data_IF_939305547424
#
_entry.id   IF_939305547424
#
_cell.length_a   1.000
_cell.length_b   1.000
_cell.length_c   1.000
_cell.angle_alpha   90.00
_cell.angle_beta   90.00
_cell.angle_gamma   90.00
#
_symmetry.space_group_name_H-M   'P 1'
#
loop_
_entity.id
_entity.type
_entity.pdbx_description
1 polymer ?
#
# COMPACT_ATOMS: atom_id res chain seq x y z
N UNK A 1 -14.54 -3.62 10.86
CA UNK A 1 -14.43 -2.90 9.01
C UNK A 1 -13.24 -2.17 8.53
N UNK A 2 -12.70 -3.11 7.12
CA UNK A 2 -11.34 -2.16 6.79
C UNK A 2 -11.76 -0.78 6.04
N UNK A 3 -11.01 -0.23 6.24
CA UNK A 3 -11.29 1.69 5.41
C UNK A 3 -10.33 1.93 5.04
N UNK A 4 -10.31 1.91 3.42
CA UNK A 4 -8.96 3.36 3.05
C UNK A 4 -8.97 4.60 3.42
N UNK A 5 -7.77 5.08 4.34
CA UNK A 5 -7.69 6.19 4.49
C UNK A 5 -6.29 6.88 4.29
N UNK A 6 -6.36 8.69 4.17
CA UNK A 6 -5.11 8.94 3.56
C UNK A 6 -4.44 9.30 5.37
N UNK A 7 -2.95 8.85 5.40
CA UNK A 7 -2.18 9.10 6.54
C UNK A 7 -1.53 10.54 6.30
N UNK A 8 -2.44 10.88 7.41
CA UNK A 8 -1.92 12.41 7.55
C UNK A 8 -0.52 13.05 9.00
N UNK A 9 -0.33 13.88 8.83
CA UNK A 9 0.65 14.67 9.63
C UNK A 9 0.18 13.45 11.21
N UNK A 10 -0.61 14.08 11.75
CA UNK A 10 -1.26 13.60 12.58
C UNK A 10 -0.95 11.94 13.11
N UNK A 11 -1.52 11.06 11.74
CA UNK A 11 -0.93 9.69 12.01
C UNK A 11 0.54 9.63 12.21
N UNK A 12 1.30 10.40 11.29
CA UNK A 12 3.11 10.18 11.40
C UNK A 12 3.76 10.29 12.81
N UNK A 13 2.78 11.53 13.87
CA UNK A 13 3.34 12.02 14.91
C UNK A 13 3.27 10.78 15.91
N UNK A 14 1.95 9.89 15.73
CA UNK A 14 2.11 8.65 16.64
C UNK A 14 2.06 6.95 15.77
N UNK A 15 3.00 7.03 15.24
CA UNK A 15 2.45 6.31 14.15
C UNK A 15 2.77 4.65 14.66
N UNK A 16 3.80 4.84 15.20
CA UNK A 16 3.99 3.62 16.62
C UNK A 16 3.22 3.16 17.20
N UNK A 17 2.52 3.91 17.80
CA UNK A 17 1.33 3.14 18.51
C UNK A 17 -0.18 2.85 17.63
N UNK A 18 -0.24 3.28 16.16
CA UNK A 18 -1.37 2.95 15.19
C UNK A 18 -0.63 1.87 14.30
N UNK A 19 0.54 1.68 13.90
CA UNK A 19 1.41 0.70 13.50
C UNK A 19 2.19 -0.33 13.94
N UNK A 20 2.47 -1.29 13.70
CA UNK A 20 3.61 -2.18 14.26
C UNK A 20 5.25 -1.52 14.52
N UNK A 21 5.18 -1.58 15.92
CA UNK A 21 6.43 -1.13 16.54
C UNK A 21 7.65 -1.00 15.52
N UNK A 22 8.38 -1.90 15.28
CA UNK A 22 9.03 -2.71 14.68
C UNK A 22 9.09 -1.75 12.79
N UNK A 23 8.13 -1.96 12.12
CA UNK A 23 7.93 -1.15 11.10
C UNK A 23 7.97 0.31 10.96
N UNK A 24 7.37 1.00 12.00
CA UNK A 24 7.59 2.08 12.39
C UNK A 24 8.86 3.03 13.03
N UNK A 25 9.55 1.84 13.64
CA UNK A 25 11.13 2.02 14.20
C UNK A 25 12.09 2.25 12.49
N UNK A 26 12.08 0.67 11.88
CA UNK A 26 12.90 0.98 10.46
C UNK A 26 12.38 2.18 9.76
N UNK A 27 11.04 2.78 9.51
CA UNK A 27 10.78 3.90 9.03
C UNK A 27 11.00 5.27 9.49
N UNK A 28 11.92 5.04 10.83
CA UNK A 28 12.22 5.88 11.41
C UNK A 28 10.91 7.27 12.26
N UNK A 29 9.92 6.36 12.26
CA UNK A 29 8.41 7.18 12.83
C UNK A 29 8.10 6.86 14.04
N UNK A 30 9.20 6.51 14.87
CA UNK A 30 9.32 6.34 16.74
C UNK A 30 8.90 7.31 17.41
N UNK A 31 9.86 8.78 16.48
CA UNK A 31 10.04 9.44 17.28
C UNK A 31 9.57 10.54 17.56
N UNK A 32 8.62 10.35 17.69
CA UNK A 32 6.90 11.66 18.41
C UNK A 32 7.49 13.11 16.99
N UNK A 33 8.51 12.66 16.32
CA UNK A 33 8.48 14.10 15.22
C UNK A 33 8.63 13.28 14.32
N UNK A 34 7.38 14.24 13.36
CA UNK A 34 7.77 13.39 11.45
C UNK A 34 8.95 13.64 10.78
N UNK A 35 9.58 12.79 10.38
CA UNK A 35 10.68 13.30 9.21
C UNK A 35 10.68 14.08 8.47
N UNK A 36 11.46 14.90 7.81
CA UNK A 36 11.23 15.42 6.95
C UNK A 36 10.70 15.09 5.59
N UNK A 37 10.83 14.31 4.95
CA UNK A 37 10.33 13.59 4.16
C UNK A 37 8.59 13.65 3.90
N UNK A 38 8.07 13.50 5.44
CA UNK A 38 6.52 13.16 5.91
C UNK A 38 6.37 14.09 6.14
N UNK A 39 6.77 15.15 6.52
CA UNK A 39 6.60 16.66 6.60
C UNK A 39 6.23 17.53 5.33
N UNK A 40 7.30 17.33 4.34
CA UNK A 40 6.94 17.82 3.02
C UNK A 40 5.63 17.23 1.97
N UNK A 41 5.59 15.56 2.25
CA UNK A 41 4.53 15.35 1.82
C UNK A 41 3.32 15.67 1.82
N UNK A 42 3.34 15.78 3.69
CA UNK A 42 1.87 16.31 4.63
C UNK A 42 1.65 17.73 3.94
N UNK A 43 2.67 18.97 4.13
CA UNK A 43 2.95 20.18 3.72
C UNK A 43 2.55 20.45 1.97
N UNK A 44 2.64 19.55 1.25
CA UNK A 44 2.72 19.97 -0.69
C UNK A 44 1.05 19.04 -1.00
N UNK A 45 0.80 18.25 -0.14
CA UNK A 45 -0.56 16.92 -0.52
C UNK A 45 -1.61 17.25 0.45
N UNK A 46 -1.00 17.29 1.28
CA UNK A 46 -1.99 17.10 2.43
C UNK A 46 -1.96 15.25 3.91
N UNK A 47 -0.66 14.75 2.92
CA UNK A 47 -0.46 13.50 3.86
C UNK A 47 0.81 13.06 2.96
N UNK A 48 1.05 11.62 3.67
CA UNK A 48 2.08 10.84 3.07
C UNK A 48 1.84 9.61 2.60
N UNK A 49 0.68 9.63 2.77
CA UNK A 49 0.82 8.12 2.39
C UNK A 49 -1.29 7.78 1.97
N UNK A 50 -1.26 6.44 2.18
CA UNK A 50 -2.55 5.52 2.53
C UNK A 50 -2.54 4.54 2.87
N UNK A 51 -3.34 4.09 3.89
CA UNK A 51 -3.00 2.84 4.78
C UNK A 51 -4.82 2.39 4.63
N UNK A 52 -4.75 1.42 5.01
CA UNK A 52 -5.84 0.01 5.54
C UNK A 52 -6.07 0.71 7.05
N UNK A 53 -6.94 0.35 7.40
CA UNK A 53 -7.61 0.79 9.33
C UNK A 53 -8.56 -0.66 9.21
N UNK A 54 -8.27 -1.08 10.35
CA UNK A 54 -8.74 -2.05 11.24
C UNK A 54 -8.93 -1.20 12.96
N UNK A 55 -9.82 -1.55 13.41
CA UNK A 55 -10.17 -1.06 15.11
C UNK A 55 -8.95 -0.27 14.97
N UNK A 56 -8.94 0.97 14.97
CA UNK A 56 -7.65 2.52 15.04
C UNK A 56 -6.55 1.98 14.90
N UNK A 57 -5.87 0.83 14.29
CA UNK A 57 -4.95 0.63 13.58
C UNK A 57 -4.50 0.29 11.97
N UNK A 58 -3.43 0.72 11.97
CA UNK A 58 -3.09 0.54 10.38
C UNK A 58 -2.55 -0.90 9.97
N UNK A 59 -3.09 -1.38 8.95
CA UNK A 59 -3.11 -2.83 8.68
C UNK A 59 -2.43 -3.26 7.33
N UNK A 60 -2.10 -2.08 6.81
CA UNK A 60 -1.22 -2.25 5.41
C UNK A 60 -0.75 -0.79 5.13
N UNK A 61 -0.06 -0.72 4.42
CA UNK A 61 0.24 0.73 3.58
C UNK A 61 0.81 1.14 2.64
N UNK A 62 0.88 2.08 2.11
CA UNK A 62 2.01 2.66 0.98
C UNK A 62 2.09 3.91 1.87
N UNK A 63 3.63 4.84 1.57
CA UNK A 63 3.92 5.79 1.81
C UNK A 63 4.70 6.27 0.71
N UNK A 64 4.64 7.60 0.85
CA UNK A 64 5.09 8.17 -0.44
C UNK A 64 5.46 9.74 -0.18
N UNK A 65 6.89 10.37 -0.99
CA UNK A 65 7.37 11.92 -0.63
C UNK A 65 7.48 12.49 -1.91
N UNK A 66 7.38 13.75 -2.05
CA UNK A 66 8.07 14.43 -3.07
C UNK A 66 9.75 13.91 -3.43
N UNK A 67 10.14 13.42 -4.58
CA UNK A 67 11.28 13.00 -4.74
C UNK A 67 12.79 13.48 -4.21
N UNK A 68 12.20 14.80 -4.34
CA UNK A 68 13.39 15.88 -3.40
C UNK A 68 13.84 15.36 -2.06
N UNK A 69 12.96 15.37 -1.55
CA UNK A 69 12.54 15.61 -0.27
C UNK A 69 12.73 13.69 0.52
N UNK A 70 12.61 13.01 -0.37
CA UNK A 70 13.08 11.56 0.41
C UNK A 70 14.93 11.40 0.98
N UNK A 71 14.20 10.75 2.17
CA UNK A 71 15.93 10.32 2.84
C UNK A 71 17.12 9.80 2.14
N UNK A 72 18.13 10.57 1.99
CA UNK A 72 19.35 10.11 1.49
C UNK A 72 19.96 8.62 1.04
N UNK A 73 19.48 8.19 2.68
CA UNK A 73 20.10 6.36 2.34
C UNK A 73 18.69 5.82 1.91
N UNK A 74 17.77 6.27 1.31
CA UNK A 74 16.93 5.90 0.19
C UNK A 74 17.08 4.99 -0.87
N UNK A 75 17.08 3.92 -1.69
CA UNK A 75 17.42 3.23 -2.38
C UNK A 75 17.11 3.66 -3.54
N UNK A 76 16.11 5.03 -3.92
CA UNK A 76 16.12 5.60 -5.15
C UNK A 76 16.78 6.86 -5.02
N UNK A 77 17.33 7.40 -3.53
CA UNK A 77 18.28 8.45 -3.61
C UNK A 77 19.16 8.76 -4.52
N UNK A 78 19.05 9.75 -5.32
CA UNK A 78 19.78 9.94 -6.51
C UNK A 78 19.52 8.99 -8.00
N UNK A 79 18.49 8.27 -7.85
CA UNK A 79 18.52 7.65 -8.76
C UNK A 79 16.66 8.00 -9.62
N UNK A 80 16.16 8.99 -9.42
CA UNK A 80 14.79 8.85 -10.13
C UNK A 80 14.89 9.39 -11.27
N UNK A 81 14.06 8.95 -11.98
CA UNK A 81 14.07 9.51 -13.51
C UNK A 81 13.38 10.60 -13.87
N UNK A 82 12.83 11.36 -12.78
CA UNK A 82 12.02 12.61 -13.04
C UNK A 82 12.28 13.10 -11.44
N UNK A 83 12.92 14.38 -11.68
CA UNK A 83 12.81 14.91 -10.16
C UNK A 83 11.60 15.57 -9.54
N UNK A 84 10.43 15.79 -10.38
CA UNK A 84 9.13 16.05 -10.54
C UNK A 84 8.20 15.11 -9.87
N UNK A 85 8.56 13.91 -9.59
CA UNK A 85 7.84 12.47 -9.56
C UNK A 85 7.67 12.41 -7.70
N UNK A 86 6.61 11.47 -7.28
CA UNK A 86 6.89 11.33 -6.00
C UNK A 86 7.48 9.99 -5.87
N UNK A 87 8.06 9.65 -5.05
CA UNK A 87 8.92 8.71 -4.66
C UNK A 87 8.08 7.54 -3.79
N UNK A 88 8.14 6.39 -3.52
CA UNK A 88 7.27 5.52 -3.31
C UNK A 88 8.28 5.12 -1.97
N UNK A 89 8.27 5.70 -0.70
CA UNK A 89 8.86 5.75 0.53
C UNK A 89 9.00 4.06 1.13
N UNK A 90 7.84 3.44 0.84
CA UNK A 90 7.60 2.76 2.06
C UNK A 90 6.30 1.79 1.47
N UNK A 91 6.27 0.63 1.34
CA UNK A 91 4.95 -0.24 1.40
C UNK A 91 4.66 -1.36 2.46
N UNK A 92 4.25 -1.86 2.99
CA UNK A 92 4.15 -3.14 4.20
C UNK A 92 2.58 -3.31 4.41
N UNK A 93 2.46 -4.65 3.71
CA UNK A 93 1.19 -5.63 3.64
C UNK A 93 1.75 -7.07 4.12
N UNK A 94 1.43 -6.93 5.70
CA UNK A 94 1.64 -7.99 6.17
C UNK A 94 0.79 -9.09 5.89
N UNK A 95 1.52 -10.30 6.14
CA UNK A 95 0.47 -12.11 6.22
C UNK A 95 -0.44 -12.03 4.84
N UNK A 96 0.01 -11.23 3.97
CA UNK A 96 -0.35 -11.41 2.46
C UNK A 96 0.98 -11.88 1.07
N UNK A 97 0.36 -12.57 0.52
CA UNK A 97 0.78 -13.58 -0.46
C UNK A 97 0.06 -13.40 -1.69
N UNK A 98 1.05 -13.65 -2.64
CA UNK A 98 0.47 -13.43 -4.37
C UNK A 98 -0.61 -12.61 -4.36
N UNK A 99 -1.87 -13.45 -4.87
CA UNK A 99 -2.63 -12.48 -5.20
C UNK A 99 -3.61 -11.32 -4.71
N UNK A 100 -3.12 -12.10 -2.98
CA UNK A 100 -3.76 -11.20 -2.24
C UNK A 100 -3.35 -10.08 -1.80
N UNK A 101 -1.85 -10.27 -1.66
CA UNK A 101 -0.87 -8.91 -1.60
C UNK A 101 -1.26 -8.02 -2.51
N UNK A 102 -1.38 -8.41 -4.16
CA UNK A 102 -1.49 -7.43 -5.45
C UNK A 102 -2.65 -7.13 -4.87
N UNK A 103 -3.99 -7.23 -4.85
CA UNK A 103 -5.35 -6.73 -4.38
C UNK A 103 -5.00 -5.76 -3.33
N UNK A 104 -4.91 -6.00 -2.36
CA UNK A 104 -4.32 -5.09 -1.45
C UNK A 104 -3.61 -3.86 -2.07
N UNK A 105 -2.88 -3.87 -2.51
CA UNK A 105 -1.56 -3.14 -2.99
C UNK A 105 -2.49 -2.41 -4.39
N UNK A 106 -3.21 -2.67 -4.77
CA UNK A 106 -3.00 -1.62 -6.03
C UNK A 106 -4.88 -0.94 -5.64
N UNK A 107 -5.52 -1.40 -4.70
CA UNK A 107 -6.24 -0.48 -3.76
C UNK A 107 -5.70 0.61 -3.01
N UNK A 108 -4.44 0.31 -2.57
CA UNK A 108 -3.81 1.09 -1.73
C UNK A 108 -3.19 2.42 -2.85
N UNK A 109 -2.38 1.41 -4.38
CA UNK A 109 -1.63 2.37 -4.99
C UNK A 109 -2.93 3.23 -5.97
N UNK A 110 -3.78 2.52 -6.54
CA UNK A 110 -5.04 2.95 -6.73
C UNK A 110 -5.56 4.57 -5.76
N UNK A 111 -5.86 4.39 -4.78
CA UNK A 111 -6.34 5.75 -4.16
C UNK A 111 -4.80 6.96 -3.74
N UNK A 112 -3.94 6.40 -3.49
CA UNK A 112 -2.63 6.84 -3.83
C UNK A 112 -2.15 8.03 -5.01
N UNK A 113 -2.52 6.76 -6.18
CA UNK A 113 -2.63 7.49 -7.51
C UNK A 113 -3.59 8.57 -7.64
N UNK A 114 -5.02 8.36 -7.22
CA UNK A 114 -6.26 9.49 -7.29
C UNK A 114 -6.14 10.80 -7.18
N UNK A 115 -5.35 10.77 -5.46
CA UNK A 115 -4.96 11.25 -4.87
C UNK A 115 -3.66 12.31 -5.25
N UNK A 116 -2.88 11.87 -5.73
CA UNK A 116 -1.64 12.55 -6.60
C UNK A 116 -1.36 12.66 -7.64
N UNK A 117 -3.12 12.52 -8.69
CA UNK A 117 -3.21 13.22 -10.11
C UNK A 117 -3.15 14.47 -10.05
N UNK A 118 -2.57 15.32 -10.91
CA UNK A 118 -2.63 16.17 -11.30
C UNK A 118 -1.30 17.07 -10.18
N UNK A 119 -0.82 16.48 -9.17
CA UNK A 119 0.37 17.18 -8.49
C UNK A 119 1.48 16.73 -9.13
N UNK A 120 1.87 15.29 -9.85
CA UNK A 120 2.99 14.90 -9.91
C UNK A 120 2.88 14.16 -10.80
N UNK A 121 3.65 13.85 -11.71
CA UNK A 121 3.49 12.91 -13.69
C UNK A 121 3.42 11.95 -12.98
N UNK A 122 4.25 11.02 -12.45
CA UNK A 122 4.68 9.64 -11.76
C UNK A 122 4.72 9.39 -10.18
N UNK A 123 4.85 8.14 -9.83
CA UNK A 123 5.15 7.50 -8.21
C UNK A 123 6.46 6.76 -9.26
N UNK A 124 7.47 7.10 -8.40
CA UNK A 124 8.61 5.97 -8.76
C UNK A 124 8.67 5.05 -7.43
N UNK A 125 9.05 3.59 -7.59
CA UNK A 125 9.54 2.95 -6.69
C UNK A 125 10.78 2.13 -6.75
N UNK A 126 11.66 2.01 -5.71
CA UNK A 126 12.73 0.97 -5.59
C UNK A 126 12.50 -0.38 -5.87
N UNK A 127 12.71 -1.50 -6.56
CA UNK A 127 12.54 -2.56 -6.48
C UNK A 127 13.26 -3.62 -6.66
N UNK A 128 13.20 -4.66 -5.78
CA UNK A 128 14.29 -5.79 -6.18
C UNK A 128 13.52 -7.05 -6.60
N UNK A 129 14.67 -7.97 -7.33
CA UNK A 129 14.13 -9.40 -7.41
C UNK A 129 14.51 -9.85 -6.34
N UNK A 130 15.36 -9.68 -5.89
CA UNK A 130 15.73 -10.23 -4.36
C UNK A 130 14.85 -10.51 -3.18
N UNK A 131 15.41 -10.51 -1.77
CA UNK A 131 14.98 -10.09 -0.47
C UNK A 131 14.54 -9.00 -0.37
N UNK A 132 12.95 -8.61 -0.56
CA UNK A 132 12.37 -7.61 -0.43
C UNK A 132 12.06 -6.91 0.90
N UNK A 133 12.00 -5.87 1.28
CA UNK A 133 12.20 -5.16 1.97
C UNK A 133 10.75 -4.23 2.48
N UNK A 134 10.57 -3.40 3.36
CA UNK A 134 9.49 -1.92 3.53
C UNK A 134 9.52 -0.92 2.68
N UNK A 135 11.23 -1.03 2.22
CA UNK A 135 11.65 0.22 1.75
C UNK A 135 11.93 -0.32 -0.19
N UNK A 136 12.17 -1.81 -0.43
CA UNK A 136 12.22 -2.40 -1.78
C UNK A 136 11.35 -3.51 -1.91
N UNK A 137 10.02 -3.33 -2.58
CA UNK A 137 9.47 -4.06 -2.76
C UNK A 137 9.80 -5.04 -3.64
N UNK A 138 9.62 -6.11 -4.07
CA UNK A 138 9.33 -7.21 -4.94
C UNK A 138 9.00 -6.59 -6.08
N UNK A 139 9.72 -6.75 -7.34
CA UNK A 139 9.48 -6.05 -8.60
C UNK A 139 8.17 -6.45 -9.01
N UNK A 140 7.95 -7.93 -8.83
CA UNK A 140 7.02 -8.75 -9.55
C UNK A 140 5.55 -8.09 -8.90
N UNK A 141 5.92 -7.99 -7.38
CA UNK A 141 4.63 -6.85 -6.81
C UNK A 141 4.16 -5.86 -7.12
N UNK A 142 5.70 -5.18 -7.60
CA UNK A 142 5.36 -3.93 -8.36
C UNK A 142 4.77 -4.04 -9.73
N UNK A 143 5.02 -4.94 -10.67
CA UNK A 143 4.85 -5.13 -11.69
C UNK A 143 2.49 -5.58 -11.47
N UNK A 144 2.90 -6.44 -10.61
CA UNK A 144 1.23 -6.21 -10.32
C UNK A 144 0.09 -5.74 -9.69
N UNK A 145 0.72 -4.34 -9.67
CA UNK A 145 0.11 -3.01 -9.10
C UNK A 145 -0.18 -2.20 -10.00
N UNK A 146 0.95 -2.82 -11.12
CA UNK A 146 0.66 -1.25 -12.15
C UNK A 146 1.97 -0.07 -12.52
N UNK A 147 3.38 -0.67 -11.59
CA UNK A 147 4.71 -0.22 -12.12
C UNK A 147 5.12 -0.96 -13.44
N UNK A 148 5.84 -0.36 -14.35
CA UNK A 148 6.35 -1.13 -15.18
C UNK A 148 8.07 -0.34 -14.78
N UNK A 149 9.09 -0.67 -15.91
CA UNK A 149 10.66 -0.56 -15.58
C UNK A 149 10.46 1.23 -15.88
N UNK A 150 11.08 1.84 -15.45
CA UNK A 150 11.91 3.09 -15.91
C UNK A 150 12.67 2.83 -17.05
N UNK A 151 12.40 3.95 -18.26
CA UNK A 151 13.14 3.67 -19.31
C UNK A 151 14.66 3.89 -19.30
N UNK A 152 15.21 4.70 -18.16
CA UNK A 152 16.46 5.15 -17.71
C UNK A 152 17.44 4.95 -16.34
N UNK A 153 16.52 3.50 -16.04
CA UNK A 153 17.00 3.14 -14.65
C UNK A 153 18.47 2.33 -14.88
N UNK A 154 19.70 2.60 -14.09
CA UNK A 154 20.82 1.66 -14.57
C UNK A 154 20.75 0.55 -13.62
N UNK A 155 21.20 -0.33 -14.77
CA UNK A 155 21.06 -1.87 -14.12
C UNK A 155 22.28 -1.98 -13.34
N UNK A 156 21.53 -2.14 -11.91
CA UNK A 156 22.14 -2.20 -10.51
C UNK A 156 20.93 -3.63 -10.09
N UNK A 157 21.46 -3.71 -8.85
CA UNK A 157 20.24 -4.81 -8.14
C UNK A 157 19.40 -4.24 -7.47
N UNK A 158 19.30 -2.85 -7.37
CA UNK A 158 17.95 -2.19 -7.31
C UNK A 158 17.44 -1.05 -8.57
N UNK A 159 16.19 -2.05 -9.07
CA UNK A 159 15.29 -1.00 -9.95
C UNK A 159 14.71 -0.22 -9.94
N UNK A 160 14.80 0.84 -10.61
CA UNK A 160 13.69 1.81 -10.70
C UNK A 160 12.38 1.67 -11.60
N UNK A 161 11.45 1.18 -10.81
CA UNK A 161 9.92 1.14 -11.35
C UNK A 161 9.11 2.26 -11.35
N UNK A 162 8.09 2.26 -12.38
CA UNK A 162 7.38 3.78 -12.51
C UNK A 162 6.09 3.46 -13.03
N UNK A 163 5.05 4.20 -11.86
CA UNK A 163 3.78 4.21 -12.46
C UNK A 163 3.41 5.65 -12.83
N UNK A 164 2.99 6.03 -14.60
CA UNK A 164 3.04 6.92 -15.17
C UNK A 164 1.17 7.27 -14.43
N UNK A 165 1.26 8.57 -13.61
CA UNK A 165 -0.30 9.58 -13.41
C UNK A 165 -0.71 9.90 -14.63
N UNK A 166 0.01 10.50 -15.71
CA UNK A 166 -0.21 11.62 -16.88
C UNK A 166 -1.37 10.62 -17.79
N UNK A 167 -1.10 9.21 -17.80
CA UNK A 167 -2.50 8.87 -18.74
C UNK A 167 -3.30 8.18 -18.06
N UNK A 168 -3.67 8.69 -16.67
CA UNK A 168 -4.81 8.73 -15.79
C UNK A 168 -5.66 9.71 -16.35
N UNK A 169 -5.32 10.89 -16.55
CA UNK A 169 -6.40 12.24 -16.74
C UNK A 169 -6.72 11.82 -18.33
N UNK A 170 -6.16 11.66 -19.16
CA UNK A 170 -6.67 11.21 -20.47
C UNK A 170 -7.43 10.19 -21.04
N UNK A 171 -8.05 8.95 -19.78
CA UNK A 171 -8.92 7.61 -20.36
C UNK A 171 -10.86 8.44 -19.56
N UNK A 172 -10.93 9.58 -19.79
CA UNK A 172 -12.64 9.43 -19.40
C UNK A 172 -13.08 9.23 -21.11
N UNK A 173 -12.56 8.31 -21.91
CA UNK A 173 -12.51 7.50 -22.85
C UNK A 173 -13.14 6.25 -22.79
N UNK A 174 -14.04 5.56 -22.76
CA UNK A 174 -13.92 4.20 -22.59
C UNK A 174 -13.23 3.10 -21.83
N UNK A 175 -13.61 2.97 -20.37
CA UNK A 175 -13.18 1.54 -20.05
C UNK A 175 -14.70 0.95 -20.22
N UNK A 176 -14.06 -0.46 -20.58
CA UNK A 176 -14.89 -1.20 -21.15
C UNK A 176 -15.77 -1.09 -20.15
N UNK A 177 -17.13 -1.43 -20.50
CA UNK A 177 -18.27 -1.61 -19.27
C UNK A 177 -18.09 -3.03 -18.68
N UNK A 178 -17.27 -3.94 -19.39
CA UNK A 178 -16.73 -4.90 -18.46
C UNK A 178 -16.04 -5.16 -16.88
N UNK A 179 -15.20 -4.01 -17.22
CA UNK A 179 -14.30 -3.76 -15.79
C UNK A 179 -15.36 -3.35 -14.30
N UNK A 180 -15.99 -2.17 -15.40
CA UNK A 180 -17.01 -1.61 -14.07
C UNK A 180 -18.01 -3.17 -13.45
N UNK A 181 -18.48 -3.92 -13.93
CA UNK A 181 -19.42 -4.66 -13.96
C UNK A 181 -18.32 -5.70 -12.79
N UNK A 182 -17.36 -6.18 -13.11
CA UNK A 182 -16.19 -7.01 -12.02
C UNK A 182 -15.93 -6.29 -10.58
N UNK A 183 -15.95 -4.79 -11.00
CA UNK A 183 -15.86 -3.95 -9.59
C UNK A 183 -16.77 -3.86 -8.78
N UNK A 184 -17.64 -4.02 -9.08
CA UNK A 184 -19.39 -3.74 -8.59
C UNK A 184 -19.71 -5.25 -7.88
N UNK A 185 -19.71 -6.18 -8.73
CA UNK A 185 -19.98 -7.41 -8.32
C UNK A 185 -19.02 -8.03 -7.04
N UNK A 186 -17.56 -7.56 -6.86
CA UNK A 186 -16.88 -7.69 -5.77
C UNK A 186 -17.22 -7.08 -4.43
N UNK A 187 -17.52 -6.06 -4.78
CA UNK A 187 -17.72 -5.33 -3.71
C UNK A 187 -19.24 -5.28 -3.08
N UNK A 188 -20.03 -5.23 -3.99
CA UNK A 188 -21.78 -5.03 -3.45
C UNK A 188 -22.50 -6.66 -3.38
N UNK A 189 -21.78 -8.03 -2.81
CA UNK A 189 -22.50 -8.99 -2.65
C UNK A 189 -22.28 -8.59 -1.48
N UNK A 190 -23.29 -8.68 -0.06
CA UNK A 190 -23.10 -9.36 0.97
C UNK A 190 -23.02 -10.52 1.17
N UNK A 191 -21.75 -10.98 1.96
CA UNK A 191 -21.86 -11.98 2.37
C UNK A 191 -23.13 -12.77 3.28
N UNK A 192 -23.88 -13.63 2.73
CA UNK A 192 -25.41 -14.24 3.39
C UNK A 192 -24.08 -15.73 4.30
N UNK A 193 -24.09 -15.26 5.57
CA UNK A 193 -23.67 -16.31 6.64
C UNK A 193 -24.78 -17.17 6.62
N UNK A 194 -24.63 -17.98 6.33
CA UNK A 194 -25.51 -19.29 6.36
C UNK A 194 -24.61 -19.68 7.66
N UNK A 195 -25.74 -19.47 8.81
CA UNK A 195 -25.83 -20.22 10.03
C UNK A 195 -26.00 -21.80 10.40
N UNK A 196 -25.24 -22.13 9.79
CA UNK A 196 -25.39 -23.61 10.05
C UNK A 196 -24.93 -24.44 11.03
N UNK A 197 -25.59 -23.83 12.08
CA UNK A 197 -25.48 -24.81 13.57
C UNK A 197 -25.96 -25.83 13.57
N UNK A 198 -25.28 -27.20 13.32
CA UNK A 198 -25.56 -28.14 14.18
C UNK A 198 -25.28 -29.04 15.09
N UNK A 199 -26.46 -28.75 16.40
CA UNK A 199 -25.85 -29.10 17.54
C UNK A 199 -25.90 -30.47 17.45
N UNK A 200 -24.83 -31.52 17.49
CA UNK A 200 -24.60 -32.66 17.34
C UNK A 200 -24.88 -33.18 18.90
N UNK A 201 -26.08 -33.39 19.19
CA UNK A 201 -25.90 -34.19 20.95
C UNK A 201 -25.50 -35.42 21.02
N UNK A 202 -24.47 -35.68 21.49
CA UNK A 202 -23.69 -37.13 21.56
C UNK A 202 -24.20 -37.62 23.36
N UNK A 203 -25.19 -38.39 22.90
CA UNK A 203 -26.07 -39.32 24.36
C UNK A 203 -24.43 -39.70 24.51
N UNK A 204 -24.45 -39.16 26.38
CA UNK A 204 -23.80 -40.26 27.58
C UNK A 204 -25.30 -41.57 27.40
N UNK A 205 -24.95 -42.95 27.90
CA UNK A 205 -25.56 -43.86 28.13
C UNK A 205 -24.35 -44.32 29.28
N UNK A 206 -24.92 -44.33 30.14
CA UNK A 206 -24.60 -44.59 31.66
C UNK A 206 -24.64 -46.17 31.53
N UNK A 207 -23.69 -47.07 31.90
CA UNK A 207 -23.44 -48.68 31.89
C UNK A 207 -23.26 -48.89 33.23
N UNK A 208 -23.74 -48.99 34.16
CA UNK A 208 -23.42 -49.84 35.06
C UNK A 208 -23.15 -51.31 35.13
N UNK A 209 -22.39 -51.94 35.74
CA UNK A 209 -22.73 -53.00 35.92
C UNK A 209 -21.09 -54.13 36.78
N UNK A 210 -21.32 -54.27 38.19
CA UNK A 210 -20.84 -55.46 38.76
C UNK A 210 -19.26 -54.98 39.15
#
# INVERSE_FOLDING_TARGET
MRRLRTITREHIQRFDQVCDADVAHLLGLDAGRPPQWADAACSQWGGCGVGTWESGHVTSFILTSPGKEMPVNHPLAGRLSRQDSAALIAAWIPGRRGHAAAACGRSLINRTSGWLTGSVPAIEAAGTGMASSVWTPDIRWLRAIGFHEATHAPANAVQVMELDLSMTVGSHVDMPSRLVTWVQQEFLQPETFTKTSRCEKSHLNDGMGT
#
